data_IF_780321273928
#
_entry.id   IF_780321273928
#
_cell.length_a   1.000
_cell.length_b   1.000
_cell.length_c   1.000
_cell.angle_alpha   90.00
_cell.angle_beta   90.00
_cell.angle_gamma   90.00
#
_symmetry.space_group_name_H-M   'P 1'
#
loop_
_entity.id
_entity.type
_entity.pdbx_description
1 polymer ?
#
# COMPACT_ATOMS: atom_id res chain seq x y z
N UNK A 1 -14.42 4.99 24.49
CA UNK A 1 -13.06 5.88 24.20
C UNK A 1 -12.15 4.55 23.68
N UNK A 2 -12.09 4.52 22.39
CA UNK A 2 -11.15 3.21 21.75
C UNK A 2 -10.15 3.60 21.32
N UNK A 3 -9.31 3.58 22.40
CA UNK A 3 -7.31 4.19 21.91
C UNK A 3 -6.55 2.64 21.06
N UNK A 4 -7.25 2.92 19.67
CA UNK A 4 -6.54 1.60 18.73
C UNK A 4 -5.27 2.14 18.86
N UNK A 5 -4.10 1.45 19.76
CA UNK A 5 -2.83 2.03 19.25
C UNK A 5 -2.38 1.02 17.88
N UNK A 6 -2.23 1.35 16.97
CA UNK A 6 -1.73 0.90 16.31
C UNK A 6 0.03 0.92 16.24
N UNK A 7 0.59 -0.29 15.99
CA UNK A 7 1.76 -1.14 15.84
C UNK A 7 2.30 -0.66 14.78
N UNK A 8 2.52 0.40 14.25
CA UNK A 8 3.23 0.76 12.99
C UNK A 8 4.71 0.67 13.87
N UNK A 9 5.08 -0.69 13.08
CA UNK A 9 6.61 -1.25 13.49
C UNK A 9 7.66 0.15 13.74
N UNK A 10 8.23 0.46 14.77
CA UNK A 10 8.97 1.77 15.44
C UNK A 10 9.97 2.06 13.53
N UNK A 11 10.15 3.19 13.63
CA UNK A 11 11.10 3.54 12.13
C UNK A 11 12.40 3.73 12.60
N UNK A 12 12.73 3.47 14.29
CA UNK A 12 13.88 3.58 14.17
C UNK A 12 14.93 2.16 14.10
N UNK A 13 13.82 1.31 14.07
CA UNK A 13 14.77 0.14 13.45
C UNK A 13 15.07 -0.64 12.38
N UNK A 14 14.29 0.54 11.48
CA UNK A 14 14.28 0.51 9.87
C UNK A 14 15.16 1.56 9.58
N UNK A 15 14.86 2.57 10.71
CA UNK A 15 16.01 4.10 10.03
C UNK A 15 17.77 3.51 10.35
N UNK A 16 18.23 2.82 11.38
CA UNK A 16 19.01 3.11 11.65
C UNK A 16 20.09 1.69 10.93
N UNK A 17 19.62 1.18 9.63
CA UNK A 17 20.09 0.36 8.86
C UNK A 17 20.41 0.60 7.92
N UNK A 18 20.29 1.93 7.23
CA UNK A 18 20.24 2.12 5.90
C UNK A 18 21.06 3.79 5.30
N UNK A 19 21.93 3.99 5.92
CA UNK A 19 22.72 5.03 5.88
C UNK A 19 24.03 4.77 5.10
N UNK A 20 24.11 3.33 4.56
CA UNK A 20 25.59 3.15 4.04
C UNK A 20 24.92 3.00 2.51
N UNK A 21 25.98 3.34 1.68
CA UNK A 21 26.05 2.87 -0.06
C UNK A 21 24.81 3.93 -0.87
N UNK A 22 25.39 4.56 -1.39
CA UNK A 22 25.40 5.51 -2.56
C UNK A 22 25.91 4.87 -3.79
N UNK A 23 25.31 4.68 -5.04
CA UNK A 23 25.93 4.37 -6.61
C UNK A 23 24.43 3.50 -6.98
N UNK A 24 24.32 4.15 -8.06
CA UNK A 24 23.39 3.62 -9.61
C UNK A 24 22.44 2.41 -9.66
N UNK A 25 21.79 2.04 -8.04
CA UNK A 25 20.62 1.09 -8.18
C UNK A 25 19.52 1.64 -8.48
N UNK A 26 18.85 1.16 -9.93
CA UNK A 26 17.38 1.53 -10.12
C UNK A 26 16.88 0.21 -9.18
N UNK A 27 15.91 0.89 -8.84
CA UNK A 27 14.79 0.31 -7.59
C UNK A 27 13.86 -0.36 -8.54
N UNK A 28 13.77 -1.84 -8.15
CA UNK A 28 12.76 -2.55 -8.59
C UNK A 28 11.51 -2.31 -9.20
N UNK A 29 10.96 -2.17 -10.27
CA UNK A 29 9.65 -1.61 -11.04
C UNK A 29 8.57 -2.02 -10.06
N UNK A 30 8.62 -3.13 -9.58
CA UNK A 30 7.49 -3.69 -9.07
C UNK A 30 7.39 -3.00 -7.53
N UNK A 31 8.80 -2.38 -6.96
CA UNK A 31 8.33 -1.48 -5.39
C UNK A 31 8.02 -0.17 -5.73
N UNK A 32 8.45 0.14 -7.24
CA UNK A 32 7.96 1.51 -7.65
C UNK A 32 6.38 0.94 -8.02
N UNK A 33 5.97 0.40 -8.78
CA UNK A 33 4.89 0.35 -8.99
C UNK A 33 3.53 -0.07 -8.05
N UNK A 34 3.97 -0.86 -6.61
CA UNK A 34 3.24 -0.98 -5.77
C UNK A 34 3.33 0.54 -4.63
N UNK A 35 4.23 1.12 -4.68
CA UNK A 35 4.34 2.50 -4.29
C UNK A 35 3.41 3.04 -4.50
N UNK A 36 3.42 3.82 -6.20
CA UNK A 36 2.52 4.11 -6.76
C UNK A 36 1.05 3.73 -6.57
N UNK A 37 0.43 2.27 -6.40
CA UNK A 37 -0.49 1.79 -5.92
C UNK A 37 -1.29 2.09 -5.12
N UNK A 38 -0.39 2.31 -4.02
CA UNK A 38 -0.65 2.68 -2.19
C UNK A 38 -0.84 4.44 -2.56
N UNK A 39 0.19 4.93 -3.40
CA UNK A 39 -0.37 6.42 -3.10
C UNK A 39 -1.90 6.34 -3.77
N UNK A 40 -2.22 6.15 -5.34
CA UNK A 40 -3.18 6.71 -5.41
C UNK A 40 -4.41 5.77 -4.89
N UNK A 41 -4.40 4.54 -4.13
CA UNK A 41 -5.51 4.21 -3.44
C UNK A 41 -5.75 5.51 -2.23
N UNK A 42 -4.85 6.11 -1.67
CA UNK A 42 -5.10 7.09 -0.39
C UNK A 42 -5.52 8.23 -1.62
N UNK A 43 -5.23 8.55 -2.34
CA UNK A 43 -5.93 9.46 -3.53
C UNK A 43 -7.40 9.57 -3.92
N UNK A 44 -7.80 8.26 -4.25
CA UNK A 44 -8.89 7.83 -5.06
C UNK A 44 -9.69 7.79 -3.43
N UNK A 45 -9.63 7.63 -2.58
CA UNK A 45 -10.32 7.49 -1.02
C UNK A 45 -10.91 8.81 -0.11
N UNK A 46 -9.82 9.83 -0.74
CA UNK A 46 -9.81 11.04 -0.68
C UNK A 46 -11.18 11.31 -1.35
N UNK A 47 -11.41 11.11 -2.74
CA UNK A 47 -12.31 12.19 -3.95
C UNK A 47 -13.54 11.66 -2.95
N UNK A 48 -14.18 13.03 -3.87
CA UNK A 48 -16.21 12.99 -3.32
C UNK A 48 -16.41 11.89 -4.62
N UNK A 49 -17.32 11.52 -3.55
CA UNK A 49 -18.65 10.52 -4.09
C UNK A 49 -19.00 9.88 -5.06
N UNK A 50 -19.30 11.13 -5.75
CA UNK A 50 -20.03 11.63 -7.40
C UNK A 50 -18.84 11.44 -8.00
N UNK A 51 -17.24 11.33 -7.92
CA UNK A 51 -16.60 11.42 -8.46
C UNK A 51 -16.19 9.94 -9.46
N UNK A 52 -16.32 9.93 -10.83
CA UNK A 52 -16.18 8.34 -11.84
C UNK A 52 -15.31 7.62 -10.82
N UNK A 53 -14.15 7.85 -10.81
CA UNK A 53 -12.80 7.33 -9.76
C UNK A 53 -13.95 6.06 -8.58
N UNK A 54 -14.26 7.03 -7.75
CA UNK A 54 -14.57 6.80 -6.62
C UNK A 54 -15.94 5.81 -6.74
N UNK A 55 -16.82 6.43 -7.55
CA UNK A 55 -17.92 5.45 -8.04
C UNK A 55 -17.47 4.12 -8.62
N UNK A 56 -16.49 3.99 -9.58
CA UNK A 56 -15.72 3.06 -9.78
C UNK A 56 -15.23 1.97 -8.59
N UNK A 57 -14.71 2.60 -7.67
CA UNK A 57 -14.18 1.77 -7.02
C UNK A 57 -15.95 0.99 -5.74
N UNK A 58 -16.82 2.03 -5.87
CA UNK A 58 -17.69 1.16 -5.09
C UNK A 58 -18.32 0.22 -5.62
N UNK A 59 -18.08 0.01 -7.00
CA UNK A 59 -18.79 -1.03 -7.99
C UNK A 59 -17.89 -1.71 -7.94
N UNK A 60 -16.34 -2.02 -8.20
CA UNK A 60 -15.08 -2.80 -7.68
C UNK A 60 -15.36 -3.68 -6.54
N UNK A 61 -15.88 -2.93 -5.37
CA UNK A 61 -16.12 -3.33 -4.11
C UNK A 61 -17.34 -4.46 -3.88
N UNK A 62 -18.42 -4.31 -5.15
CA UNK A 62 -19.60 -5.20 -4.76
C UNK A 62 -19.26 -6.25 -5.33
N UNK A 63 -19.22 -7.68 -4.55
CA UNK A 63 -19.38 -8.99 -4.71
C UNK A 63 -20.38 -9.57 -5.48
N UNK A 64 -19.61 -9.89 -7.27
CA UNK A 64 -20.92 -10.08 -8.12
C UNK A 64 -19.87 -11.49 -8.60
N UNK A 65 -20.67 -13.00 -8.82
CA UNK A 65 -20.83 -13.78 -9.17
C UNK A 65 -19.82 -13.88 -10.61
N UNK A 66 -18.41 -14.46 -10.43
CA UNK A 66 -17.32 -14.30 -11.43
C UNK A 66 -17.41 -14.98 -12.91
N UNK A 67 -17.40 -14.29 -14.22
CA UNK A 67 -17.72 -15.31 -15.34
C UNK A 67 -16.69 -16.16 -15.38
N UNK A 68 -17.00 -17.60 -16.01
CA UNK A 68 -16.10 -18.94 -15.87
C UNK A 68 -15.08 -18.17 -16.63
N UNK A 69 -13.94 -18.58 -16.32
CA UNK A 69 -12.49 -18.09 -17.67
C UNK A 69 -12.21 -16.58 -16.85
N UNK A 70 -12.76 -15.88 -16.28
CA UNK A 70 -12.79 -14.53 -16.00
C UNK A 70 -11.20 -14.18 -14.91
N UNK A 71 -10.63 -13.14 -15.07
CA UNK A 71 -9.35 -12.97 -14.58
C UNK A 71 -9.66 -12.86 -12.94
N UNK A 72 -8.67 -13.91 -12.48
CA UNK A 72 -9.09 -13.88 -10.71
C UNK A 72 -8.27 -12.80 -10.10
N UNK A 73 -7.72 -12.06 -11.11
CA UNK A 73 -6.81 -10.92 -10.18
C UNK A 73 -7.46 -9.56 -10.73
N UNK A 74 -8.12 -8.98 -9.37
CA UNK A 74 -8.51 -7.65 -9.66
C UNK A 74 -7.62 -6.22 -9.16
N UNK A 75 -7.43 -5.34 -9.69
CA UNK A 75 -6.61 -4.16 -9.39
C UNK A 75 -7.17 -4.46 -7.47
N UNK A 76 -8.19 -3.90 -7.25
CA UNK A 76 -8.42 -4.15 -5.69
C UNK A 76 -7.84 -4.99 -4.74
N UNK A 77 -7.87 -6.64 -5.68
CA UNK A 77 -7.21 -7.80 -4.64
C UNK A 77 -5.58 -7.59 -4.73
N UNK A 78 -5.54 -6.71 -5.78
CA UNK A 78 -3.17 -6.36 -5.80
C UNK A 78 -3.21 -5.43 -4.55
N UNK A 79 -4.42 -4.28 -4.31
CA UNK A 79 -4.13 -3.41 -2.94
C UNK A 79 -4.21 -3.76 -2.11
N UNK A 80 -5.03 -5.22 -1.85
CA UNK A 80 -5.42 -5.80 -0.37
C UNK A 80 -4.20 -6.55 -0.20
N UNK A 81 -3.21 -6.52 -0.83
CA UNK A 81 -2.26 -7.76 -1.18
C UNK A 81 -0.80 -6.38 -0.28
N UNK A 82 -0.96 -5.49 -1.23
CA UNK A 82 -0.27 -4.66 -0.88
C UNK A 82 -0.06 -3.60 0.22
N UNK A 83 -1.38 -3.96 0.91
CA UNK A 83 -1.78 -3.10 2.53
C UNK A 83 -1.22 -4.27 3.37
N UNK A 84 -1.83 -5.81 3.11
CA UNK A 84 -1.12 -6.91 3.98
C UNK A 84 0.20 -6.60 4.47
N UNK A 85 1.10 -6.27 3.20
CA UNK A 85 2.32 -6.41 3.08
C UNK A 85 3.05 -4.95 4.59
N UNK A 86 2.15 -4.40 4.28
CA UNK A 86 1.92 -3.25 5.70
C UNK A 86 1.02 -3.34 6.52
N UNK A 87 0.89 -4.26 6.93
CA UNK A 87 -0.15 -4.60 8.17
C UNK A 87 -1.20 -3.26 8.22
N UNK A 88 -1.85 -3.56 7.17
CA UNK A 88 -3.23 -2.57 7.20
C UNK A 88 -4.11 -3.44 6.47
N UNK A 89 -5.39 -3.22 7.25
CA UNK A 89 -6.80 -3.57 6.63
C UNK A 89 -6.93 -2.83 5.49
N UNK A 90 -7.91 -2.78 4.56
CA UNK A 90 -8.43 -1.80 4.03
C UNK A 90 -9.24 -0.81 4.46
N UNK A 91 -10.03 -1.58 5.64
CA UNK A 91 -10.67 -0.44 6.69
C UNK A 91 -9.79 0.63 7.14
N UNK A 92 -9.13 0.04 7.80
CA UNK A 92 -7.64 1.38 8.34
C UNK A 92 -7.01 1.45 7.31
N UNK A 93 -6.54 1.64 5.94
CA UNK A 93 -6.06 2.51 5.12
C UNK A 93 -7.30 3.43 4.87
N UNK A 94 -8.55 3.19 4.77
CA UNK A 94 -9.69 3.90 4.16
C UNK A 94 -9.86 5.24 5.20
N UNK A 95 -9.37 4.73 6.47
CA UNK A 95 -9.60 5.66 7.44
C UNK A 95 -8.24 6.31 7.55
N UNK A 96 -6.73 5.90 7.84
CA UNK A 96 -5.97 6.75 7.56
C UNK A 96 -5.65 7.60 6.20
N UNK A 97 -6.02 7.13 5.39
CA UNK A 97 -5.98 7.78 3.87
C UNK A 97 -7.01 9.17 4.07
N UNK A 98 -7.84 9.56 4.68
CA UNK A 98 -8.52 10.88 5.21
C UNK A 98 -7.42 11.83 5.34
N UNK A 99 -6.24 11.27 6.41
CA UNK A 99 -5.54 11.90 6.98
C UNK A 99 -4.16 12.02 5.98
N UNK A 100 -4.19 13.43 5.06
CA UNK A 100 -2.68 13.16 4.40
C UNK A 100 -1.09 13.22 4.80
N UNK A 101 -0.81 13.93 6.00
CA UNK A 101 0.04 13.24 7.07
C UNK A 101 0.48 11.74 7.31
N UNK A 102 -0.74 11.51 7.83
CA UNK A 102 -0.52 9.58 8.32
C UNK A 102 -0.66 8.88 6.98
N UNK A 103 -1.15 9.46 5.82
CA UNK A 103 -1.04 8.76 4.12
C UNK A 103 0.42 8.85 4.11
N UNK A 104 1.08 9.62 4.04
CA UNK A 104 1.95 10.31 3.61
C UNK A 104 3.27 9.53 4.08
N UNK A 105 3.11 9.54 5.38
CA UNK A 105 4.09 7.87 5.94
C UNK A 105 3.85 6.43 5.50
N UNK A 106 2.72 6.87 5.44
CA UNK A 106 2.31 4.82 4.87
C UNK A 106 2.87 4.44 3.57
N UNK A 107 2.97 5.82 2.61
CA UNK A 107 3.69 5.74 0.99
C UNK A 107 5.05 5.94 1.11
N UNK A 108 5.60 6.53 2.63
CA UNK A 108 6.73 5.95 2.44
C UNK A 108 7.31 4.99 3.32
N UNK A 109 6.73 4.18 4.16
CA UNK A 109 6.99 3.09 4.76
C UNK A 109 6.99 2.13 3.11
N UNK A 110 5.76 1.89 2.52
CA UNK A 110 6.24 1.64 1.18
C UNK A 110 7.13 1.28 0.02
N UNK A 111 7.85 3.01 0.34
CA UNK A 111 8.93 2.77 -0.36
C UNK A 111 10.42 2.51 0.21
N UNK A 112 10.31 2.60 1.63
CA UNK A 112 11.44 1.80 2.66
C UNK A 112 11.51 0.56 3.08
N UNK A 113 10.56 -0.44 3.10
CA UNK A 113 10.11 -1.56 3.01
C UNK A 113 10.89 -2.33 1.93
N UNK A 114 12.25 -2.18 1.68
CA UNK A 114 13.20 -2.83 0.82
C UNK A 114 13.33 -4.33 2.28
N UNK A 115 13.05 -5.52 1.73
CA UNK A 115 13.57 -6.39 2.10
C UNK A 115 14.93 -6.41 1.20
N UNK A 116 16.06 -6.43 1.70
CA UNK A 116 17.56 -7.32 1.31
C UNK A 116 16.73 -8.74 1.66
N UNK A 117 16.31 -9.48 0.69
CA UNK A 117 16.42 -10.90 0.73
C UNK A 117 18.92 -10.99 0.50
N UNK A 118 19.21 -11.83 1.41
CA UNK A 118 20.43 -12.21 1.32
C UNK A 118 20.53 -13.14 0.09
N UNK A 119 21.00 -12.44 -1.37
CA UNK A 119 21.28 -13.28 -1.88
C UNK A 119 22.24 -14.46 -1.30
N UNK A 120 21.41 -15.29 -1.03
CA UNK A 120 21.76 -16.60 -0.69
C UNK A 120 22.92 -17.14 -2.24
N UNK A 121 24.32 -16.67 -1.86
CA UNK A 121 25.37 -17.32 -2.31
C UNK A 121 26.01 -17.54 -1.42
N UNK A 122 26.17 -19.33 -1.37
CA UNK A 122 27.44 -20.34 -1.26
C UNK A 122 26.40 -21.79 -1.82
#
# INVERSE_FOLDING_TARGET
MYNTSYKLSSPEKVMAMNVHLSEGHQQKWSNIIKTRRIRWYGHLQRLPEKTPAKISLQEARRTIKRPRGGQVTTWLSTIEKDLIELDLSVEDASHLAHDRREWRKVVRISRALRSPEPDASQ
#
